data_IF_787083250692
#
_entry.id   IF_787083250692
#
_cell.length_a   1.000
_cell.length_b   1.000
_cell.length_c   1.000
_cell.angle_alpha   90.00
_cell.angle_beta   90.00
_cell.angle_gamma   90.00
#
_symmetry.space_group_name_H-M   'P 1'
#
loop_
_entity.id
_entity.type
_entity.pdbx_description
1 polymer ?
#
# COMPACT_ATOMS: atom_id res chain seq x y z
N UNK A 1 -3.95 9.07 -0.45
CA UNK A 1 -3.26 9.35 0.96
C UNK A 1 -2.24 10.22 0.89
N UNK A 2 -1.79 11.31 1.50
CA UNK A 2 -1.18 12.43 1.53
C UNK A 2 0.86 11.10 1.46
N UNK A 3 1.99 11.93 0.95
CA UNK A 3 2.80 11.10 0.83
C UNK A 3 3.89 12.09 0.26
N UNK A 4 4.86 12.70 0.52
CA UNK A 4 5.84 13.41 -0.04
C UNK A 4 6.67 12.37 -0.68
N UNK A 5 7.16 13.36 -1.59
CA UNK A 5 8.24 13.13 -2.77
C UNK A 5 9.14 12.09 -2.41
N UNK A 6 9.95 12.32 -1.44
CA UNK A 6 10.90 12.15 -0.93
C UNK A 6 10.79 10.66 -0.20
N UNK A 7 9.42 10.63 0.15
CA UNK A 7 9.11 9.10 0.89
C UNK A 7 8.24 8.05 -0.01
N UNK A 8 7.72 8.20 -1.12
CA UNK A 8 7.16 7.22 -1.76
C UNK A 8 8.45 5.80 -2.48
N UNK A 9 9.65 6.33 -2.71
CA UNK A 9 10.19 5.48 -2.65
C UNK A 9 10.90 4.65 -1.71
N UNK A 10 10.93 5.71 -0.10
CA UNK A 10 10.51 4.36 0.44
C UNK A 10 9.58 3.39 0.93
N UNK A 11 8.65 4.04 0.41
CA UNK A 11 7.07 3.99 1.47
C UNK A 11 6.94 2.55 0.20
N UNK A 12 7.22 2.24 -0.84
CA UNK A 12 7.33 1.40 -1.83
C UNK A 12 8.43 -0.14 -1.28
N UNK A 13 9.60 0.45 -1.51
CA UNK A 13 10.02 -0.43 -0.82
C UNK A 13 10.16 -1.71 0.58
N UNK A 14 9.60 -0.53 1.42
CA UNK A 14 9.08 -1.17 2.54
C UNK A 14 7.41 -1.93 2.15
N UNK A 15 6.67 -1.61 1.28
CA UNK A 15 5.72 -2.24 0.92
C UNK A 15 6.19 -3.75 0.23
N UNK A 16 7.05 -4.17 -0.91
CA UNK A 16 7.58 -5.11 -1.39
C UNK A 16 8.12 -5.93 -0.54
N UNK A 17 9.01 -5.56 0.02
CA UNK A 17 9.69 -6.47 1.49
C UNK A 17 8.57 -6.81 2.36
N UNK A 18 7.32 -6.27 2.90
CA UNK A 18 6.15 -6.83 3.72
C UNK A 18 5.58 -7.72 3.12
N UNK A 19 5.38 -7.81 1.67
CA UNK A 19 4.65 -8.45 1.21
C UNK A 19 5.62 -9.72 0.68
N UNK A 20 6.63 -9.62 0.85
CA UNK A 20 7.43 -10.89 -0.19
C UNK A 20 7.08 -12.40 0.03
N UNK A 21 6.20 -12.73 1.34
CA UNK A 21 5.65 -13.69 1.68
C UNK A 21 4.33 -14.06 0.78
N UNK A 22 3.76 -12.86 0.44
CA UNK A 22 2.12 -13.10 -0.04
C UNK A 22 1.88 -13.42 -1.81
N UNK A 23 1.02 -13.23 -1.99
CA UNK A 23 0.82 -14.07 -3.53
C UNK A 23 0.64 -12.16 -4.01
N UNK A 24 2.29 -11.38 -5.13
CA UNK A 24 2.25 -9.79 -5.20
C UNK A 24 2.27 -10.48 -6.90
N UNK A 25 1.43 -9.57 -7.53
CA UNK A 25 2.47 -8.34 -8.84
C UNK A 25 3.08 -7.50 -8.69
N UNK A 26 3.85 -6.94 -9.42
CA UNK A 26 4.52 -5.95 -9.36
C UNK A 26 4.84 -5.15 -10.32
N UNK A 27 3.73 -4.89 -11.18
CA UNK A 27 3.82 -4.02 -12.57
C UNK A 27 3.62 -2.21 -12.20
N UNK A 28 2.59 -2.00 -11.88
CA UNK A 28 2.53 -0.55 -11.53
C UNK A 28 2.33 -0.19 -10.35
N UNK A 29 2.53 -1.12 -9.35
CA UNK A 29 2.64 -0.89 -8.19
C UNK A 29 2.56 -1.99 -7.17
N UNK A 30 2.49 -2.16 -6.06
CA UNK A 30 2.51 -3.82 -5.56
C UNK A 30 0.69 -4.61 -4.98
N UNK A 31 0.31 -4.99 -6.04
CA UNK A 31 -1.15 -5.69 -5.97
C UNK A 31 -1.10 -7.33 -5.53
N UNK A 32 -1.80 -7.29 -4.42
CA UNK A 32 -1.61 -8.51 -3.21
C UNK A 32 -3.46 -9.07 -3.39
N UNK A 33 -2.86 -10.47 -3.20
CA UNK A 33 -4.72 -11.75 -3.92
C UNK A 33 -4.70 -12.13 -2.72
N UNK A 34 -5.83 -12.56 -2.26
CA UNK A 34 -6.68 -13.38 -1.57
C UNK A 34 -7.96 -14.12 -2.12
N UNK A 35 -7.60 -14.73 -3.07
CA UNK A 35 -8.64 -15.77 -3.60
C UNK A 35 -9.24 -14.54 -4.57
N UNK A 36 -10.60 -14.33 -4.99
CA UNK A 36 -11.38 -13.22 -5.12
C UNK A 36 -10.94 -11.67 -4.95
N UNK A 37 -10.59 -11.82 -3.74
CA UNK A 37 -10.30 -10.42 -2.71
C UNK A 37 -8.71 -10.26 -3.58
N UNK A 38 -8.31 -8.35 -3.41
CA UNK A 38 -7.21 -8.17 -4.13
C UNK A 38 -7.19 -6.55 -3.11
N UNK A 39 -6.22 -6.25 -3.10
CA UNK A 39 -5.87 -4.15 -3.01
C UNK A 39 -4.46 -4.37 -3.91
N UNK A 40 -4.46 -3.21 -4.40
CA UNK A 40 -2.98 -2.49 -4.90
C UNK A 40 -3.08 -1.46 -4.63
N UNK A 41 -1.73 -1.44 -4.52
CA UNK A 41 -0.70 -0.11 -3.86
C UNK A 41 0.17 0.64 -4.53
N UNK A 42 0.41 1.69 -4.73
CA UNK A 42 1.08 2.52 -5.67
C UNK A 42 1.44 3.99 -5.44
N UNK A 43 2.70 4.13 -5.78
CA UNK A 43 3.05 5.88 -5.69
C UNK A 43 2.15 6.61 -6.82
N UNK A 44 1.54 7.82 -6.62
CA UNK A 44 1.17 8.55 -7.86
C UNK A 44 2.43 9.44 -8.53
N UNK A 45 1.97 9.18 -10.19
CA UNK A 45 3.48 10.12 -10.94
C UNK A 45 3.71 11.06 -10.75
N UNK A 46 2.56 12.19 -10.69
CA UNK A 46 2.68 13.65 -10.48
C UNK A 46 1.91 14.23 -9.43
N UNK A 47 1.66 13.65 -8.14
CA UNK A 47 1.47 13.99 -7.22
C UNK A 47 1.71 13.72 -5.91
N UNK A 48 1.84 14.46 -4.86
CA UNK A 48 2.39 13.90 -3.62
C UNK A 48 1.86 12.96 -2.75
N UNK A 49 1.00 11.86 -3.16
CA UNK A 49 -0.07 10.80 -2.37
C UNK A 49 0.24 9.43 -3.16
N UNK A 50 0.12 8.40 -2.26
CA UNK A 50 -0.09 7.60 -2.22
C UNK A 50 -1.43 6.56 -2.31
N UNK A 51 -1.59 5.75 -3.69
CA UNK A 51 -3.01 4.99 -4.03
C UNK A 51 -3.11 3.72 -2.67
N UNK A 52 -4.11 3.30 -2.44
CA UNK A 52 -4.70 1.81 -1.48
C UNK A 52 -6.15 1.71 -2.59
N UNK A 53 -6.41 0.98 -3.19
CA UNK A 53 -7.56 0.25 -4.24
C UNK A 53 -7.51 -1.02 -3.23
N UNK A 54 -9.03 -1.62 -3.03
CA UNK A 54 -9.21 -2.73 -2.58
C UNK A 54 -10.40 -3.20 -3.05
N UNK A 55 -10.64 -4.43 -3.53
CA UNK A 55 -12.00 -5.09 -4.07
C UNK A 55 -11.96 -5.97 -3.52
N UNK A 56 -12.98 -6.80 -3.00
CA UNK A 56 -13.52 -7.92 -1.81
C UNK A 56 -14.92 -8.10 -2.02
N UNK A 57 -15.24 -9.16 -1.87
CA UNK A 57 -16.21 -10.30 -2.06
C UNK A 57 -17.49 -9.55 -1.29
N UNK A 58 -17.23 -8.79 -0.26
CA UNK A 58 -17.64 -7.69 0.37
C UNK A 58 -17.30 -6.45 0.82
N UNK A 59 -18.18 -5.35 1.02
CA UNK A 59 -17.72 -3.88 1.33
C UNK A 59 -17.06 -4.10 2.65
N UNK A 60 -17.68 -4.82 3.69
CA UNK A 60 -16.68 -4.66 5.04
C UNK A 60 -15.21 -5.22 5.18
N UNK A 61 -15.54 -6.61 4.01
CA UNK A 61 -13.68 -6.99 3.82
C UNK A 61 -12.70 -6.18 3.12
N UNK A 62 -13.52 -5.26 2.11
CA UNK A 62 -12.68 -4.34 1.35
C UNK A 62 -12.40 -3.08 2.03
N UNK A 63 -13.34 -2.80 3.33
CA UNK A 63 -13.14 -1.86 4.47
C UNK A 63 -11.62 -2.05 5.10
N UNK A 64 -11.99 -3.75 5.58
CA UNK A 64 -11.08 -3.76 6.43
C UNK A 64 -9.83 -3.99 5.60
N UNK A 65 -9.31 -4.67 4.50
CA UNK A 65 -8.01 -4.36 3.79
C UNK A 65 -7.58 -3.17 3.87
N UNK A 66 -8.21 -1.92 3.35
CA UNK A 66 -8.16 -0.45 3.38
C UNK A 66 -7.52 0.01 4.56
N UNK A 67 -8.30 -0.27 5.92
CA UNK A 67 -8.15 -0.15 6.95
C UNK A 67 -6.59 -0.80 7.55
N UNK A 68 -6.39 -1.57 6.86
CA UNK A 68 -4.68 -2.37 7.99
C UNK A 68 -3.99 -1.40 6.57
N UNK A 69 -3.86 -1.71 4.73
CA UNK A 69 -2.94 -0.87 4.56
C UNK A 69 -3.01 0.49 4.96
N UNK A 70 -3.77 1.38 4.87
CA UNK A 70 -3.34 2.79 5.40
C UNK A 70 -3.26 2.97 7.12
N UNK A 71 -3.33 2.01 7.61
CA UNK A 71 -1.93 2.20 9.20
C UNK A 71 -0.86 1.38 8.71
N UNK A 72 -0.57 0.80 8.31
CA UNK A 72 0.94 -0.03 7.40
C UNK A 72 1.25 1.62 6.90
N UNK A 73 0.85 2.36 6.11
CA UNK A 73 1.52 2.88 5.30
C UNK A 73 1.98 4.25 5.71
N UNK A 74 0.78 4.53 6.72
CA UNK A 74 0.85 5.68 7.80
C UNK A 74 2.36 5.29 8.66
N UNK A 75 2.16 3.87 9.08
CA UNK A 75 3.78 3.48 9.99
C UNK A 75 5.00 3.81 9.27
N UNK A 76 4.71 3.18 8.16
CA UNK A 76 6.43 3.47 7.54
C UNK A 76 6.19 4.83 7.00
N UNK A 77 5.46 5.89 6.92
CA UNK A 77 5.50 7.33 6.78
C UNK A 77 5.88 7.91 7.75
N UNK A 78 5.72 7.45 9.19
CA UNK A 78 6.34 7.47 10.41
C UNK A 78 7.90 7.76 10.35
N UNK A 79 8.28 6.48 9.62
CA UNK A 79 9.61 5.80 10.60
C UNK A 79 10.79 6.65 10.38
N UNK A 80 10.84 7.73 10.37
CA UNK A 80 12.04 8.31 9.87
C UNK A 80 11.94 9.67 10.21
N UNK A 81 10.85 10.24 11.00
CA UNK A 81 11.10 11.46 11.99
C UNK A 81 12.18 11.56 13.06
N UNK A 82 12.71 9.72 13.19
CA UNK A 82 13.92 10.00 14.41
C UNK A 82 14.89 9.24 13.98
N UNK A 83 16.28 10.52 13.06
CA UNK A 83 17.23 10.31 13.16
C UNK A 83 18.37 11.38 13.16
#
# INVERSE_FOLDING_TARGET
MPCPWERKGAVMRTLIEATKHENVELVDGVKIRWGGDWAILYPDPDRPVFHILAEATTRARAEQILTTYRAQVREWLGREAAA
#
